data_IF_410124106104
#
_entry.id   IF_410124106104
#
_cell.length_a   1.000
_cell.length_b   1.000
_cell.length_c   1.000
_cell.angle_alpha   90.00
_cell.angle_beta   90.00
_cell.angle_gamma   90.00
#
_symmetry.space_group_name_H-M   'P 1'
#
loop_
_entity.id
_entity.type
_entity.pdbx_description
1 polymer ?
#
# COMPACT_ATOMS: atom_id res chain seq x y z
N UNK A 1 0.04 1.38 -16.94
CA UNK A 1 -0.30 2.00 -15.76
C UNK A 1 -0.12 1.25 -14.52
N UNK A 2 0.55 2.03 -13.54
CA UNK A 2 0.68 0.93 -12.22
C UNK A 2 -0.09 1.46 -11.37
N UNK A 3 -0.15 1.22 -10.19
CA UNK A 3 -0.98 1.35 -8.71
C UNK A 3 -0.82 0.64 -7.35
N UNK A 4 -0.94 0.90 -6.43
CA UNK A 4 -0.48 0.26 -5.13
C UNK A 4 -1.53 -0.06 -4.39
N UNK A 5 -1.92 -1.28 -4.03
CA UNK A 5 -2.86 -1.68 -3.20
C UNK A 5 -2.78 -2.29 -1.71
N UNK A 6 -3.08 -1.10 -0.94
CA UNK A 6 -2.73 -1.25 0.59
C UNK A 6 -3.53 -2.22 1.15
N UNK A 7 -3.49 -3.22 2.00
CA UNK A 7 -4.00 -4.39 2.46
C UNK A 7 -4.17 -4.53 3.99
N UNK A 8 -4.64 -4.58 4.98
CA UNK A 8 -4.59 -4.42 6.55
C UNK A 8 -5.23 -6.33 6.68
N UNK A 9 -3.95 -6.80 7.59
CA UNK A 9 -3.52 -8.55 7.55
C UNK A 9 -4.75 -8.40 8.77
N UNK A 10 -5.43 -9.44 8.78
CA UNK A 10 -6.66 -9.52 10.23
C UNK A 10 -6.65 -11.08 9.84
N UNK A 11 -6.17 -11.61 10.98
CA UNK A 11 -6.50 -13.43 11.15
C UNK A 11 -8.06 -13.83 11.16
N UNK A 12 -8.77 -12.96 11.49
CA UNK A 12 -10.07 -12.87 12.08
C UNK A 12 -11.22 -12.90 10.85
N UNK A 13 -10.79 -12.25 9.67
CA UNK A 13 -11.47 -11.44 8.63
C UNK A 13 -11.10 -11.81 7.37
N UNK A 14 -9.56 -12.22 7.20
CA UNK A 14 -8.63 -12.60 6.20
C UNK A 14 -8.17 -11.38 5.80
N UNK A 15 -7.54 -10.48 4.38
CA UNK A 15 -7.01 -9.15 4.36
C UNK A 15 -7.84 -8.81 4.11
N UNK A 16 -7.89 -6.93 4.47
CA UNK A 16 -8.90 -6.02 4.00
C UNK A 16 -8.04 -5.13 3.37
N UNK A 17 -9.02 -4.61 1.88
CA UNK A 17 -8.73 -3.46 1.26
C UNK A 17 -8.52 -2.15 2.38
N UNK A 18 -7.14 -0.96 2.46
CA UNK A 18 -7.69 -0.52 2.84
C UNK A 18 -7.44 1.13 1.68
N UNK A 19 -7.05 0.72 0.73
CA UNK A 19 -7.41 1.74 -0.55
C UNK A 19 -5.97 1.68 -1.76
N UNK A 20 -6.17 2.58 -2.66
CA UNK A 20 -5.55 2.29 -3.73
C UNK A 20 -4.65 3.76 -4.23
N UNK A 21 -3.45 3.58 -4.14
CA UNK A 21 -2.74 4.99 -4.43
C UNK A 21 -2.38 4.94 -5.84
N UNK A 22 -2.41 4.85 -6.95
CA UNK A 22 -2.30 5.07 -8.21
C UNK A 22 -0.88 5.69 -8.44
N UNK A 23 0.36 5.37 -9.07
CA UNK A 23 1.16 5.93 -9.75
C UNK A 23 1.66 6.65 -10.52
N UNK A 24 1.64 8.23 -10.47
CA UNK A 24 1.99 9.06 -11.18
C UNK A 24 3.32 9.23 -11.60
N UNK A 25 4.08 8.90 -10.94
CA UNK A 25 5.37 9.66 -11.27
C UNK A 25 5.96 9.22 -12.50
N UNK A 26 6.93 9.57 -13.20
CA UNK A 26 7.50 9.66 -14.63
C UNK A 26 8.76 8.37 -14.43
N UNK A 27 9.11 8.09 -13.53
CA UNK A 27 10.16 7.18 -13.41
C UNK A 27 9.66 6.18 -11.45
N UNK A 28 8.92 5.25 -11.94
CA UNK A 28 8.10 4.65 -10.76
C UNK A 28 9.67 3.33 -10.54
N UNK A 29 10.42 3.13 -11.07
CA UNK A 29 11.41 2.49 -10.54
C UNK A 29 12.42 3.12 -9.73
N UNK A 30 12.18 4.63 -9.67
CA UNK A 30 13.14 5.11 -8.57
C UNK A 30 12.25 4.96 -7.32
N UNK A 31 11.20 4.55 -7.02
CA UNK A 31 10.16 3.86 -5.39
C UNK A 31 10.76 3.17 -5.24
N UNK A 32 11.26 3.34 -3.67
CA UNK A 32 11.42 1.86 -3.36
C UNK A 32 10.18 1.58 -2.42
N UNK A 33 10.39 -0.13 -1.93
CA UNK A 33 9.22 -0.31 -1.41
C UNK A 33 9.20 0.39 0.27
N UNK A 34 10.53 0.86 0.83
CA UNK A 34 9.95 1.07 1.76
C UNK A 34 9.74 2.80 1.42
N UNK A 35 9.42 3.26 0.89
CA UNK A 35 9.24 4.69 0.51
C UNK A 35 7.59 4.65 0.45
N UNK A 36 7.21 3.45 -0.24
CA UNK A 36 5.81 3.24 0.11
C UNK A 36 5.38 2.75 0.87
N UNK A 37 5.82 2.06 1.95
CA UNK A 37 5.50 1.35 2.97
C UNK A 37 5.30 2.76 4.37
N UNK A 38 6.32 3.93 4.17
CA UNK A 38 6.52 4.92 4.88
C UNK A 38 4.85 5.68 4.77
N UNK A 39 4.45 6.06 3.52
CA UNK A 39 3.55 6.80 3.34
C UNK A 39 2.11 5.81 3.49
N UNK A 40 2.43 4.90 3.79
CA UNK A 40 0.90 3.69 4.01
C UNK A 40 1.03 4.07 5.73
N UNK A 41 2.16 4.03 6.46
CA UNK A 41 2.19 3.91 7.60
C UNK A 41 1.53 5.63 8.07
N UNK A 42 1.68 6.23 7.43
CA UNK A 42 1.14 7.89 7.73
C UNK A 42 -0.14 7.82 7.39
N UNK A 43 -0.44 7.27 6.04
CA UNK A 43 -1.91 7.70 5.60
C UNK A 43 -3.04 6.33 6.40
N UNK A 44 -2.43 5.40 6.93
CA UNK A 44 -3.25 4.71 8.28
C UNK A 44 -2.80 4.34 9.10
N UNK A 45 -2.36 6.02 10.05
CA UNK A 45 -1.69 5.34 11.14
C UNK A 45 -2.81 5.21 12.14
N UNK A 46 -3.85 5.85 11.86
CA UNK A 46 -5.33 5.52 12.74
C UNK A 46 -5.65 4.12 13.40
N UNK A 47 -5.43 3.36 12.29
CA UNK A 47 -5.59 1.97 12.72
C UNK A 47 -4.66 0.96 13.40
N UNK A 48 -3.78 1.98 14.02
CA UNK A 48 -2.70 1.39 15.12
C UNK A 48 -1.55 0.34 15.22
N UNK A 49 -2.22 -1.09 14.52
CA UNK A 49 -0.79 -1.97 14.16
C UNK A 49 -0.65 -1.53 12.62
N UNK A 50 0.14 -0.61 12.33
CA UNK A 50 0.64 -0.35 10.98
C UNK A 50 1.69 -1.42 10.58
N UNK A 51 1.95 -2.24 11.40
CA UNK A 51 3.07 -3.67 10.64
C UNK A 51 2.22 -4.39 10.50
N UNK A 52 1.16 -4.64 10.38
CA UNK A 52 0.19 -5.13 9.69
C UNK A 52 -0.31 -4.73 8.36
N UNK A 53 0.24 -3.83 7.83
CA UNK A 53 -0.45 -3.40 6.84
C UNK A 53 0.82 -4.17 5.84
N UNK A 54 0.17 -3.72 4.44
CA UNK A 54 1.10 -4.36 3.04
C UNK A 54 0.55 -3.88 1.71
N UNK A 55 1.43 -3.85 0.48
CA UNK A 55 0.80 -3.45 -0.45
C UNK A 55 0.92 -4.35 -1.39
N UNK A 56 0.09 -4.54 -3.04
CA UNK A 56 0.37 -5.42 -3.52
C UNK A 56 0.73 -4.16 -5.02
N UNK A 57 2.06 -4.52 -5.89
CA UNK A 57 2.11 -3.58 -7.11
C UNK A 57 0.86 -4.27 -8.11
N UNK A 58 0.32 -3.26 -8.67
CA UNK A 58 -0.67 -3.79 -9.31
C UNK A 58 -0.57 -3.22 -11.34
N UNK A 59 -0.45 -4.10 -12.23
CA UNK A 59 -0.44 -2.97 -13.50
C UNK A 59 -2.12 -3.22 -14.31
N UNK A 60 -2.08 -1.94 -14.27
CA UNK A 60 -3.50 -1.20 -14.72
C UNK A 60 -3.33 -1.67 -16.67
N UNK A 61 -4.44 -2.09 -16.98
CA UNK A 61 -4.11 -1.60 -18.65
C UNK A 61 -5.31 -0.45 -18.99
#
# INVERSE_FOLDING_TARGET
>A
MVAYEFYFRDKGRGDQLLGILPERRNNPERVTQESIMNWAKMAFSNLGDTNKIFFIRVVLK
#
